data_IF_512455870858
#
_entry.id   IF_512455870858
#
_cell.length_a   1.000
_cell.length_b   1.000
_cell.length_c   1.000
_cell.angle_alpha   90.00
_cell.angle_beta   90.00
_cell.angle_gamma   90.00
#
_symmetry.space_group_name_H-M   'P 1'
#
loop_
_entity.id
_entity.type
_entity.pdbx_description
1 polymer ?
#
# COMPACT_ATOMS: atom_id res chain seq x y z
N UNK A 1 9.05 -28.21 -22.74
CA UNK A 1 8.02 -27.64 -21.90
C UNK A 1 7.59 -26.20 -22.23
N UNK A 2 7.33 -25.60 -23.68
CA UNK A 2 6.80 -24.28 -24.19
C UNK A 2 5.53 -24.76 -24.79
N UNK A 3 5.17 -25.70 -24.34
CA UNK A 3 3.54 -25.97 -25.40
C UNK A 3 2.33 -26.07 -24.31
N UNK A 4 3.01 -26.02 -22.86
CA UNK A 4 1.71 -25.47 -22.37
C UNK A 4 2.04 -24.85 -20.68
N UNK A 5 1.67 -23.39 -20.68
CA UNK A 5 1.77 -22.45 -19.50
C UNK A 5 1.16 -23.13 -18.56
N UNK A 6 1.46 -23.57 -17.81
CA UNK A 6 0.85 -24.06 -16.81
C UNK A 6 2.15 -23.27 -15.75
N UNK A 7 1.86 -22.71 -14.60
CA UNK A 7 2.39 -21.97 -14.25
C UNK A 7 2.39 -23.29 -12.52
N UNK A 8 3.14 -24.04 -12.24
CA UNK A 8 3.57 -24.43 -11.44
C UNK A 8 3.82 -23.48 -9.93
N UNK A 9 3.54 -23.49 -9.10
CA UNK A 9 3.85 -22.84 -7.63
C UNK A 9 5.28 -23.68 -7.31
N UNK A 10 6.31 -22.43 -7.07
CA UNK A 10 7.53 -23.03 -6.60
C UNK A 10 7.90 -24.15 -5.68
N UNK A 11 6.67 -24.54 -4.77
CA UNK A 11 7.13 -25.25 -3.76
C UNK A 11 6.87 -26.65 -4.52
N UNK A 12 5.95 -26.77 -5.69
CA UNK A 12 6.39 -28.19 -6.83
C UNK A 12 7.42 -28.65 -7.27
N UNK A 13 8.05 -27.14 -7.78
CA UNK A 13 9.35 -27.13 -8.82
C UNK A 13 10.05 -27.73 -7.17
N UNK A 14 10.25 -27.28 -6.22
CA UNK A 14 11.21 -27.75 -5.53
C UNK A 14 11.13 -29.26 -5.34
N UNK A 15 9.83 -29.58 -4.68
CA UNK A 15 9.80 -31.19 -4.50
C UNK A 15 9.85 -32.07 -5.72
N UNK A 16 10.14 -31.30 -6.65
CA UNK A 16 10.29 -32.56 -7.94
C UNK A 16 11.74 -32.42 -8.16
N UNK A 17 12.18 -31.24 -7.75
CA UNK A 17 13.90 -31.74 -8.24
C UNK A 17 14.31 -32.21 -6.76
N UNK A 18 13.91 -31.97 -5.72
CA UNK A 18 14.20 -32.94 -4.40
C UNK A 18 13.89 -34.41 -4.76
N UNK A 19 12.79 -34.93 -5.34
CA UNK A 19 12.74 -36.13 -5.81
C UNK A 19 13.61 -37.07 -6.45
N UNK A 20 13.75 -36.13 -8.01
CA UNK A 20 14.81 -36.16 -9.03
C UNK A 20 16.02 -36.49 -8.33
N UNK A 21 16.52 -35.57 -7.47
CA UNK A 21 17.75 -35.90 -6.87
C UNK A 21 18.22 -37.20 -6.12
N UNK A 22 17.38 -37.90 -5.19
CA UNK A 22 17.02 -38.93 -4.42
C UNK A 22 16.73 -40.11 -5.66
N UNK A 23 16.14 -39.96 -6.41
CA UNK A 23 15.70 -40.50 -7.71
C UNK A 23 17.53 -41.41 -8.38
N UNK A 24 17.89 -39.56 -8.40
CA UNK A 24 19.30 -40.15 -8.93
C UNK A 24 20.36 -40.41 -8.20
N UNK A 25 20.25 -40.70 -7.40
CA UNK A 25 21.38 -41.26 -6.11
C UNK A 25 20.83 -42.55 -5.55
N UNK A 26 19.78 -42.80 -6.16
CA UNK A 26 19.21 -44.80 -5.69
C UNK A 26 19.55 -45.40 -6.70
N UNK A 27 19.42 -44.90 -8.06
CA UNK A 27 19.73 -45.61 -9.15
C UNK A 27 21.08 -46.13 -9.37
N UNK A 28 21.79 -44.90 -8.51
CA UNK A 28 23.95 -45.09 -8.70
C UNK A 28 24.12 -46.37 -7.41
N UNK A 29 23.62 -46.91 -6.55
CA UNK A 29 23.30 -47.47 -5.39
C UNK A 29 23.03 -48.87 -5.93
N UNK A 30 21.55 -49.05 -6.41
CA UNK A 30 20.93 -50.05 -7.56
C UNK A 30 20.60 -49.97 -8.58
N UNK A 31 21.20 -49.91 -10.06
CA UNK A 31 20.24 -49.60 -11.16
C UNK A 31 18.97 -50.05 -11.70
N UNK A 32 18.47 -51.15 -11.13
CA UNK A 32 17.54 -52.08 -10.84
C UNK A 32 16.47 -51.67 -10.08
N UNK A 33 16.37 -50.47 -9.09
CA UNK A 33 15.38 -50.06 -8.22
C UNK A 33 14.03 -49.43 -8.89
N UNK A 34 12.93 -49.84 -8.41
CA UNK A 34 12.06 -48.83 -9.21
C UNK A 34 11.33 -47.64 -7.86
N UNK A 35 11.76 -46.66 -8.01
CA UNK A 35 11.67 -45.76 -7.20
C UNK A 35 10.12 -45.51 -6.69
N UNK A 36 9.18 -45.77 -7.97
CA UNK A 36 7.57 -44.78 -7.64
C UNK A 36 6.87 -46.07 -7.03
N UNK A 37 7.57 -47.80 -7.28
CA UNK A 37 6.63 -48.96 -6.46
C UNK A 37 6.96 -48.27 -5.14
N UNK A 38 8.65 -48.03 -4.55
CA UNK A 38 8.34 -48.04 -3.35
C UNK A 38 8.05 -46.77 -2.51
N UNK A 39 7.90 -45.61 -3.12
CA UNK A 39 6.91 -44.55 -2.76
C UNK A 39 5.64 -44.48 -2.68
N UNK A 40 5.14 -45.66 -4.13
CA UNK A 40 3.19 -45.82 -3.59
C UNK A 40 2.82 -46.00 -1.94
N UNK A 41 3.24 -46.69 -1.17
CA UNK A 41 2.50 -47.12 -0.24
C UNK A 41 2.64 -45.87 0.67
N UNK A 42 3.93 -45.31 0.93
CA UNK A 42 3.76 -43.89 1.97
C UNK A 42 2.98 -42.99 1.38
N UNK A 43 2.55 -42.65 -0.04
CA UNK A 43 1.61 -41.80 -0.45
C UNK A 43 0.41 -42.18 0.00
N UNK A 44 0.09 -43.62 -0.49
CA UNK A 44 -1.22 -43.86 -0.13
C UNK A 44 -1.72 -43.54 1.76
N UNK A 45 -0.74 -44.06 2.63
CA UNK A 45 -0.62 -44.05 3.92
C UNK A 45 -1.00 -41.99 4.40
N UNK A 46 -0.27 -41.29 3.40
CA UNK A 46 -0.28 -39.58 3.61
C UNK A 46 -1.82 -39.66 2.92
N UNK A 47 -2.18 -40.19 1.96
CA UNK A 47 -3.47 -39.41 2.07
C UNK A 47 -4.52 -40.41 2.43
N UNK A 48 -4.22 -41.48 3.28
CA UNK A 48 -5.33 -41.79 4.03
C UNK A 48 -5.37 -40.89 5.47
N UNK A 49 -4.08 -40.72 5.82
CA UNK A 49 -4.33 -39.79 7.14
C UNK A 49 -4.83 -38.64 7.08
N UNK A 50 -4.48 -37.58 5.62
CA UNK A 50 -5.52 -36.25 5.31
C UNK A 50 -6.58 -36.39 5.14
N UNK A 51 -7.13 -37.38 4.39
CA UNK A 51 -8.72 -37.53 4.88
C UNK A 51 -9.22 -38.60 5.40
N UNK A 52 -8.54 -38.62 6.67
CA UNK A 52 -9.41 -39.26 8.19
C UNK A 52 -10.35 -38.60 8.45
N UNK A 53 -11.79 -39.31 8.63
CA UNK A 53 -12.55 -38.30 8.99
C UNK A 53 -12.79 -38.41 10.75
N UNK A 54 -11.78 -38.91 11.36
CA UNK A 54 -11.72 -38.63 13.06
C UNK A 54 -11.13 -36.94 13.05
N UNK A 55 -9.86 -36.72 11.87
CA UNK A 55 -9.10 -35.74 12.16
C UNK A 55 -10.19 -34.88 11.96
N UNK A 56 -10.81 -34.74 10.52
CA UNK A 56 -11.67 -33.44 10.06
C UNK A 56 -12.72 -33.37 11.15
N UNK A 57 -12.95 -34.40 12.00
CA UNK A 57 -14.21 -34.04 13.48
C UNK A 57 -13.22 -33.02 14.75
N UNK A 58 -12.13 -33.82 14.88
CA UNK A 58 -11.75 -32.88 15.57
C UNK A 58 -11.16 -31.38 15.10
N UNK A 59 -11.03 -31.09 13.95
CA UNK A 59 -10.89 -29.85 13.41
C UNK A 59 -12.27 -28.87 13.31
N UNK A 60 -12.94 -29.26 13.10
CA UNK A 60 -14.43 -29.09 13.87
C UNK A 60 -14.59 -28.91 14.92
N UNK A 61 -14.44 -29.56 15.73
CA UNK A 61 -14.43 -29.43 17.12
C UNK A 61 -13.88 -28.09 17.84
N UNK A 62 -12.69 -28.24 17.40
CA UNK A 62 -11.43 -26.99 17.73
C UNK A 62 -11.81 -26.37 16.88
N UNK A 63 -12.52 -26.25 15.81
CA UNK A 63 -13.22 -24.35 15.31
C UNK A 63 -14.24 -24.04 16.11
N UNK A 64 -15.29 -24.89 16.44
CA UNK A 64 -16.47 -24.69 17.45
C UNK A 64 -15.83 -23.94 18.62
N UNK A 65 -14.89 -24.41 19.29
CA UNK A 65 -14.49 -23.71 20.59
C UNK A 65 -13.75 -22.63 19.91
N UNK A 66 -12.69 -22.37 19.09
CA UNK A 66 -12.49 -21.16 18.69
C UNK A 66 -14.04 -19.88 18.60
N UNK A 67 -14.91 -19.82 17.64
CA UNK A 67 -16.00 -19.76 17.38
C UNK A 67 -16.79 -19.07 18.58
N UNK A 68 -16.74 -20.50 19.97
CA UNK A 68 -16.90 -19.73 21.34
C UNK A 68 -16.41 -18.84 21.71
N UNK A 69 -15.30 -18.65 21.28
CA UNK A 69 -14.46 -17.71 22.55
C UNK A 69 -14.31 -16.42 21.63
N UNK A 70 -14.62 -16.42 20.23
CA UNK A 70 -14.95 -15.23 19.75
C UNK A 70 -16.36 -14.84 20.05
N UNK A 71 -17.36 -15.22 20.34
CA UNK A 71 -18.69 -15.06 20.51
C UNK A 71 -18.31 -14.33 22.28
N UNK A 72 -17.89 -15.06 23.02
CA UNK A 72 -17.68 -14.14 24.10
C UNK A 72 -16.72 -12.92 24.56
N UNK A 73 -15.93 -13.11 23.86
CA UNK A 73 -14.73 -12.29 23.80
C UNK A 73 -15.77 -10.81 23.25
N UNK A 74 -16.37 -10.94 21.98
CA UNK A 74 -17.19 -9.67 21.29
C UNK A 74 -17.76 -8.55 21.95
N UNK A 75 -18.44 -8.97 23.24
CA UNK A 75 -19.19 -8.10 24.08
C UNK A 75 -18.29 -7.31 24.44
N UNK A 76 -17.39 -7.38 24.94
CA UNK A 76 -16.22 -6.85 25.66
C UNK A 76 -15.45 -5.92 24.98
N UNK A 77 -15.20 -6.80 23.87
CA UNK A 77 -14.42 -5.59 22.85
C UNK A 77 -15.68 -4.96 22.47
N UNK A 78 -16.46 -4.84 21.62
CA UNK A 78 -17.61 -3.67 21.40
C UNK A 78 -18.01 -2.82 22.70
N UNK A 79 -17.89 -3.13 23.77
CA UNK A 79 -18.15 -2.21 25.18
C UNK A 79 -17.03 -1.81 25.17
N UNK A 80 -16.01 -2.25 25.32
CA UNK A 80 -14.53 -1.02 25.69
C UNK A 80 -14.39 -0.39 23.94
N UNK A 81 -14.71 -0.33 22.98
CA UNK A 81 -14.66 0.64 21.76
C UNK A 81 -15.65 1.64 21.74
N UNK A 82 -17.28 0.84 22.52
CA UNK A 82 -18.05 2.27 22.77
C UNK A 82 -17.32 3.33 24.11
N UNK A 83 -17.14 2.51 25.27
CA UNK A 83 -16.47 3.39 25.93
C UNK A 83 -15.46 4.14 25.42
N UNK A 84 -14.61 4.30 24.94
CA UNK A 84 -13.50 4.69 24.14
C UNK A 84 -13.75 5.93 23.63
N UNK A 85 -15.11 5.38 22.66
CA UNK A 85 -15.38 6.68 22.05
C UNK A 85 -16.59 7.62 22.68
N UNK A 86 -16.71 7.17 23.89
CA UNK A 86 -17.41 8.35 24.64
C UNK A 86 -16.57 9.00 25.53
N UNK A 87 -15.43 8.87 26.04
CA UNK A 87 -14.50 9.28 26.36
C UNK A 87 -13.71 10.21 25.75
N UNK A 88 -14.22 10.15 24.60
CA UNK A 88 -13.36 11.36 23.41
C UNK A 88 -11.84 10.54 23.35
N UNK A 89 -11.55 9.62 23.79
CA UNK A 89 -10.02 9.22 23.36
C UNK A 89 -9.74 8.00 22.53
N UNK A 90 -10.88 8.29 21.28
CA UNK A 90 -10.85 8.13 20.15
C UNK A 90 -9.55 8.90 19.66
N UNK A 91 -8.28 8.79 19.67
CA UNK A 91 -7.55 9.53 18.32
C UNK A 91 -7.78 8.60 17.09
N UNK A 92 -8.21 9.54 16.73
CA UNK A 92 -8.69 8.69 15.23
C UNK A 92 -7.39 9.30 14.91
N UNK A 93 -6.40 8.35 14.33
CA UNK A 93 -5.44 8.95 13.61
C UNK A 93 -5.78 9.41 11.92
N UNK A 94 -6.06 10.28 11.72
CA UNK A 94 -6.75 10.94 10.35
C UNK A 94 -5.24 11.34 10.59
N UNK A 95 -5.03 10.41 9.29
CA UNK A 95 -4.11 10.89 8.44
C UNK A 95 -4.41 11.96 7.34
N UNK A 96 -4.44 12.88 8.12
CA UNK A 96 -4.60 14.27 7.08
C UNK A 96 -3.55 14.47 5.85
N UNK A 97 -3.45 13.83 4.95
CA UNK A 97 -2.51 13.64 4.00
C UNK A 97 -2.62 15.04 3.09
N UNK A 98 -3.82 15.89 3.32
CA UNK A 98 -3.69 16.75 2.58
C UNK A 98 -3.17 18.43 3.33
N UNK A 99 -3.11 18.50 5.17
CA UNK A 99 -3.24 19.80 5.51
C UNK A 99 -1.74 20.75 5.01
N UNK A 100 -0.74 19.69 4.45
CA UNK A 100 0.12 20.52 4.60
C UNK A 100 0.31 20.93 2.47
N UNK A 101 -0.85 20.54 2.03
CA UNK A 101 -0.71 20.74 0.34
C UNK A 101 -1.76 22.11 1.03
N UNK A 102 -3.12 22.15 1.53
CA UNK A 102 -3.74 23.23 1.95
C UNK A 102 -2.54 24.25 2.32
N UNK A 103 -1.54 24.13 3.54
CA UNK A 103 -0.71 25.16 4.05
C UNK A 103 0.10 25.78 3.13
N UNK A 104 0.96 24.85 1.68
CA UNK A 104 0.92 25.59 0.45
C UNK A 104 0.75 26.41 0.07
N UNK A 105 -0.42 25.92 -0.49
CA UNK A 105 -1.58 26.44 -1.22
C UNK A 105 -1.87 27.82 -0.76
N UNK A 106 -2.48 27.72 0.51
CA UNK A 106 -2.64 29.44 0.83
C UNK A 106 -1.33 30.23 1.46
N UNK A 107 0.04 29.60 1.64
CA UNK A 107 1.55 30.49 1.41
C UNK A 107 1.91 30.95 0.29
N UNK A 108 1.36 30.33 -0.95
CA UNK A 108 1.49 30.73 -2.03
C UNK A 108 0.91 31.70 -2.51
N UNK A 109 -0.63 31.61 -2.41
CA UNK A 109 -2.11 32.18 -2.36
C UNK A 109 -1.62 34.02 -1.72
N UNK A 110 -0.97 33.83 -0.46
CA UNK A 110 -0.46 34.73 0.06
C UNK A 110 0.81 35.65 -0.61
N UNK A 111 1.83 35.05 -0.98
CA UNK A 111 3.19 35.64 -1.92
C UNK A 111 2.51 36.48 -3.07
N UNK A 112 1.46 35.66 -3.81
CA UNK A 112 1.15 36.29 -4.67
C UNK A 112 0.08 37.66 -4.53
N UNK A 113 -0.45 37.61 -3.79
CA UNK A 113 -1.38 39.18 -3.17
C UNK A 113 0.15 40.05 -3.13
N UNK A 114 0.25 39.90 -2.01
CA UNK A 114 2.19 40.34 -1.78
C UNK A 114 2.52 41.12 -2.45
N UNK A 115 2.99 40.56 -3.69
CA UNK A 115 3.62 40.88 -4.83
C UNK A 115 2.56 41.94 -5.67
N UNK A 116 1.56 41.30 -5.85
CA UNK A 116 0.51 41.97 -6.65
C UNK A 116 0.10 43.64 -6.15
N UNK A 117 -0.18 44.11 -4.85
CA UNK A 117 0.03 44.89 -4.02
C UNK A 117 1.19 45.70 -3.78
N UNK A 118 2.35 45.42 -3.36
CA UNK A 118 3.51 45.29 -3.49
C UNK A 118 4.14 46.11 -4.88
N UNK A 119 3.44 45.23 -6.20
CA UNK A 119 4.29 45.87 -7.53
C UNK A 119 2.82 47.27 -7.68
N UNK A 120 1.62 47.06 -6.98
CA UNK A 120 1.09 48.24 -7.88
C UNK A 120 1.11 49.09 -6.71
N UNK A 121 1.77 49.62 -5.34
CA UNK A 121 2.40 50.92 -4.51
C UNK A 121 3.34 51.44 -5.35
N UNK A 122 4.44 50.44 -5.61
CA UNK A 122 5.41 50.92 -6.20
C UNK A 122 5.15 51.45 -8.01
N UNK A 123 4.33 51.25 -8.92
CA UNK A 123 3.64 51.93 -9.68
C UNK A 123 2.69 53.06 -9.03
N UNK A 124 2.21 53.57 -7.95
CA UNK A 124 1.27 54.74 -7.50
C UNK A 124 3.19 55.50 -7.24
N UNK A 125 4.45 55.05 -6.76
CA UNK A 125 5.24 55.65 -5.97
C UNK A 125 6.26 56.16 -6.72
N UNK A 126 6.36 57.60 -7.76
CA UNK A 126 7.58 57.58 -8.68
C UNK A 126 8.42 57.60 -8.02
N UNK A 127 9.05 56.58 -7.95
CA UNK A 127 10.81 55.98 -7.50
C UNK A 127 11.26 54.91 -8.18
N UNK A 128 12.37 55.33 -8.66
CA UNK A 128 13.13 54.12 -9.59
C UNK A 128 13.22 54.43 -11.24
N UNK A 129 14.51 53.35 -11.69
CA UNK A 129 14.73 53.99 -12.95
C UNK A 129 13.58 53.34 -14.05
N UNK A 130 13.05 54.10 -14.49
CA UNK A 130 11.73 54.49 -15.88
C UNK A 130 11.87 53.84 -17.27
N UNK A 131 11.22 53.27 -17.39
CA UNK A 131 10.96 52.09 -18.99
C UNK A 131 9.82 52.83 -19.76
N UNK A 132 9.56 53.63 -20.49
CA UNK A 132 8.37 54.43 -20.86
C UNK A 132 7.08 54.84 -20.15
N UNK A 133 7.43 55.59 -19.22
CA UNK A 133 6.62 56.16 -18.00
C UNK A 133 6.35 55.42 -17.29
N UNK A 134 6.60 53.92 -17.33
CA UNK A 134 6.14 53.04 -16.11
C UNK A 134 7.50 52.99 -15.32
N UNK A 135 7.52 52.44 -13.91
CA UNK A 135 8.55 52.64 -13.00
C UNK A 135 8.64 50.69 -13.57
N UNK A 136 9.83 50.45 -13.25
CA UNK A 136 10.51 48.97 -14.10
C UNK A 136 10.39 47.97 -13.23
N UNK A 137 10.48 48.55 -11.80
CA UNK A 137 10.03 47.18 -10.76
C UNK A 137 8.69 46.85 -10.62
N UNK A 138 8.12 47.67 -10.61
CA UNK A 138 6.37 47.48 -10.50
C UNK A 138 5.73 46.71 -11.67
N UNK A 139 6.37 46.60 -13.14
CA UNK A 139 5.72 45.86 -14.38
C UNK A 139 6.38 44.48 -14.21
N UNK A 140 7.91 44.72 -13.51
CA UNK A 140 8.69 43.21 -13.29
C UNK A 140 7.26 42.61 -12.10
N UNK A 141 7.63 42.71 -11.06
CA UNK A 141 6.55 42.49 -10.21
C UNK A 141 4.86 42.09 -10.46
N UNK A 142 4.53 42.50 -11.31
CA UNK A 142 3.48 42.09 -12.00
C UNK A 142 3.60 41.30 -12.68
N UNK A 143 4.23 40.81 -13.57
CA UNK A 143 5.12 39.64 -14.73
C UNK A 143 4.97 38.93 -13.93
N UNK A 144 5.75 38.63 -12.40
CA UNK A 144 6.46 37.79 -11.91
C UNK A 144 4.71 36.92 -11.14
N UNK A 145 4.22 37.68 -10.51
CA UNK A 145 2.71 37.23 -10.15
C UNK A 145 1.91 37.08 -11.12
N UNK A 146 1.77 36.85 -12.25
CA UNK A 146 0.83 36.67 -13.40
C UNK A 146 1.57 35.44 -13.71
N UNK A 147 2.66 35.05 -13.73
CA UNK A 147 3.70 33.62 -14.22
C UNK A 147 3.33 32.82 -13.10
N UNK A 148 3.39 33.28 -11.82
CA UNK A 148 3.33 32.19 -10.67
C UNK A 148 1.54 32.14 -10.33
N UNK A 149 1.00 32.92 -10.37
CA UNK A 149 -0.44 32.39 -10.29
C UNK A 149 -0.84 31.90 -11.70
N UNK A 150 -0.77 32.15 -12.82
CA UNK A 150 -0.97 30.90 -13.80
C UNK A 150 -0.49 29.55 -13.69
N UNK A 151 1.09 29.50 -12.83
CA UNK A 151 1.98 28.52 -12.83
C UNK A 151 0.70 27.71 -11.49
N UNK A 152 0.32 28.27 -10.47
CA UNK A 152 -0.65 27.67 -9.52
C UNK A 152 -1.68 26.86 -10.01
N UNK A 153 -2.64 27.65 -10.61
CA UNK A 153 -3.82 27.24 -11.42
C UNK A 153 -3.42 25.99 -12.05
N UNK A 154 -2.44 26.23 -13.42
CA UNK A 154 -2.03 24.58 -13.99
C UNK A 154 -2.05 23.76 -13.08
N UNK A 155 -0.62 23.80 -12.26
CA UNK A 155 -0.45 22.82 -11.23
C UNK A 155 -1.88 22.09 -10.30
N UNK A 156 -2.68 22.82 -10.12
CA UNK A 156 -4.06 22.68 -9.50
C UNK A 156 -4.70 21.74 -10.17
N UNK A 157 -4.67 21.90 -11.50
CA UNK A 157 -5.49 21.09 -12.59
C UNK A 157 -4.73 19.86 -12.89
N UNK A 158 -3.49 19.28 -12.87
CA UNK A 158 -2.57 18.67 -13.20
C UNK A 158 -2.61 17.36 -11.90
N UNK A 159 -3.27 18.29 -10.72
CA UNK A 159 -2.60 17.13 -9.37
C UNK A 159 -4.12 16.69 -8.90
N UNK A 160 -5.31 16.67 -10.11
CA UNK A 160 -6.30 16.10 -9.98
C UNK A 160 -7.22 14.45 -10.78
#
# INVERSE_FOLDING_TARGET
MQKFEVRLPNEFVLMARGLSMVENTGLRLDPDIDVVALLKPFARKLMVQRYNPLKMANNAKNSFFAFEHVLRALPSLISKTIYKVEEGEVTVNIEVKHISEIANQLSLAIIIAALLVGSSLVMLIDVGPRFYEMPVLGFVGFTISLALGVFTVLRYFIDF
#
